data_IF_083677928946
#
_entry.id   IF_083677928946
#
_cell.length_a   1.000
_cell.length_b   1.000
_cell.length_c   1.000
_cell.angle_alpha   90.00
_cell.angle_beta   90.00
_cell.angle_gamma   90.00
#
_symmetry.space_group_name_H-M   'P 1'
#
loop_
_entity.id
_entity.type
_entity.pdbx_description
1 polymer ?
#
# COMPACT_ATOMS: atom_id res chain seq x y z
N UNK A 1 6.11 15.59 6.55
CA UNK A 1 7.49 14.42 6.34
C UNK A 1 7.55 14.53 5.29
N UNK A 2 8.85 14.35 4.39
CA UNK A 2 9.07 13.76 2.78
C UNK A 2 9.87 12.92 3.20
N UNK A 3 9.78 11.42 2.45
CA UNK A 3 10.69 10.53 1.99
C UNK A 3 11.42 10.10 0.85
N UNK A 4 12.47 10.72 0.35
CA UNK A 4 13.25 10.99 -1.21
C UNK A 4 13.71 9.31 -1.69
N UNK A 5 13.01 8.95 -2.95
CA UNK A 5 13.83 7.99 -3.65
C UNK A 5 15.32 8.53 -3.83
N UNK A 6 15.96 7.94 -3.79
CA UNK A 6 17.74 8.29 -3.61
C UNK A 6 17.93 8.37 -4.89
N UNK A 7 17.35 7.50 -6.35
CA UNK A 7 17.22 7.53 -7.85
C UNK A 7 16.36 9.17 -8.16
N UNK A 8 15.66 9.96 -7.32
CA UNK A 8 14.72 10.54 -7.64
C UNK A 8 13.24 10.41 -8.32
N UNK A 9 13.00 9.08 -8.37
CA UNK A 9 11.71 8.70 -9.57
C UNK A 9 10.84 9.45 -8.68
N UNK A 10 10.59 9.54 -7.08
CA UNK A 10 9.32 9.95 -6.80
C UNK A 10 9.95 10.41 -5.42
N UNK A 11 8.43 10.56 -4.53
CA UNK A 11 9.08 10.72 -2.94
C UNK A 11 7.52 10.59 -2.69
N UNK A 12 7.73 10.10 -1.05
CA UNK A 12 6.69 9.50 -0.41
C UNK A 12 6.46 11.15 0.54
N UNK A 13 5.18 11.26 0.70
CA UNK A 13 4.91 12.49 1.83
C UNK A 13 3.23 12.00 2.53
N UNK A 14 2.68 13.04 3.17
CA UNK A 14 1.59 12.92 3.80
C UNK A 14 0.71 13.28 2.56
N UNK A 15 -0.55 12.89 2.39
CA UNK A 15 -1.83 13.37 1.73
C UNK A 15 -1.85 14.31 1.95
N UNK A 16 -2.58 15.46 1.26
CA UNK A 16 -2.99 16.55 1.26
C UNK A 16 -4.49 16.77 0.38
N UNK A 17 -5.19 17.48 0.97
CA UNK A 17 -6.52 18.07 -0.14
C UNK A 17 -6.31 18.23 -1.27
N UNK A 18 -5.57 18.76 -1.95
CA UNK A 18 -4.56 19.41 -3.20
C UNK A 18 -4.35 17.95 -3.58
N UNK A 19 -4.35 16.32 -3.19
CA UNK A 19 -4.17 15.52 -3.95
C UNK A 19 -5.55 14.74 -4.44
N UNK A 20 -7.04 15.51 -4.41
CA UNK A 20 -8.12 15.14 -4.53
C UNK A 20 -8.22 14.24 -5.87
N UNK A 21 -7.91 15.12 -6.60
CA UNK A 21 -8.01 15.00 -8.06
C UNK A 21 -6.80 13.77 -8.68
N UNK A 22 -6.02 14.23 -8.35
CA UNK A 22 -5.03 12.71 -8.79
C UNK A 22 -5.45 11.59 -8.17
N UNK A 23 -5.81 11.38 -7.06
CA UNK A 23 -5.76 9.96 -6.29
C UNK A 23 -7.09 9.66 -7.26
N UNK A 24 -8.52 10.18 -7.42
CA UNK A 24 -9.66 10.28 -7.86
C UNK A 24 -9.28 9.78 -9.17
N UNK A 25 -8.09 10.42 -9.81
CA UNK A 25 -8.38 9.78 -11.46
C UNK A 25 -7.52 8.41 -11.42
N UNK A 26 -6.37 8.39 -10.77
CA UNK A 26 -5.34 7.12 -10.64
C UNK A 26 -5.27 6.00 -10.12
N UNK A 27 -6.24 5.97 -9.06
CA UNK A 27 -6.78 4.90 -8.74
C UNK A 27 -8.31 4.03 -9.04
N UNK A 28 -8.92 4.93 -9.37
CA UNK A 28 -10.13 4.31 -10.34
C UNK A 28 -9.86 3.87 -11.53
N UNK A 29 -9.24 2.86 -11.83
CA UNK A 29 -8.60 1.74 -12.81
C UNK A 29 -8.90 0.38 -12.65
N UNK A 30 -9.42 -0.19 -13.01
CA UNK A 30 -10.37 -1.65 -13.09
C UNK A 30 -9.03 -2.74 -12.54
N UNK A 31 -7.98 -2.67 -13.17
CA UNK A 31 -6.75 -3.63 -13.27
C UNK A 31 -5.86 -3.14 -11.72
N UNK A 32 -6.40 -1.95 -11.35
CA UNK A 32 -6.14 -1.46 -9.62
C UNK A 32 -7.12 -2.49 -8.58
N UNK A 33 -8.04 -2.08 -9.02
CA UNK A 33 -9.51 -2.42 -8.56
C UNK A 33 -9.78 -3.87 -7.82
N UNK A 34 -9.15 -4.62 -8.82
CA UNK A 34 -9.29 -6.42 -8.63
C UNK A 34 -8.44 -6.62 -8.20
N UNK A 35 -7.16 -6.00 -7.74
CA UNK A 35 -6.16 -6.39 -6.58
C UNK A 35 -6.14 -5.92 -5.29
N UNK A 36 -7.04 -4.91 -4.67
CA UNK A 36 -7.58 -4.70 -4.04
C UNK A 36 -9.21 -4.92 -2.98
N UNK A 37 -8.98 -4.50 -1.78
CA UNK A 37 -10.25 -4.93 -1.27
C UNK A 37 -11.24 -4.32 -1.88
N UNK A 38 -12.46 -4.80 -1.53
CA UNK A 38 -13.34 -4.32 -2.19
C UNK A 38 -14.16 -2.97 -0.79
N UNK A 39 -13.77 -2.86 0.22
CA UNK A 39 -14.19 -1.59 0.48
C UNK A 39 -13.25 -0.45 0.15
N UNK A 40 -12.58 -0.41 -1.14
CA UNK A 40 -12.13 0.45 -2.07
C UNK A 40 -13.24 0.47 -2.97
N UNK A 41 -14.03 1.50 -3.48
CA UNK A 41 -14.80 1.59 -4.28
C UNK A 41 -14.78 1.81 -5.50
N UNK A 42 -15.54 1.00 -6.77
CA UNK A 42 -15.05 1.19 -8.21
C UNK A 42 -16.32 1.65 -8.65
N UNK A 43 -16.14 2.92 -10.10
CA UNK A 43 -16.27 3.54 -9.74
C UNK A 43 -15.34 4.60 -8.94
N UNK A 44 -14.07 5.07 -8.51
CA UNK A 44 -13.63 5.51 -7.41
C UNK A 44 -13.64 7.53 -7.91
N UNK A 45 -14.26 8.04 -7.02
CA UNK A 45 -14.57 9.17 -6.94
C UNK A 45 -14.33 10.10 -6.02
N UNK A 46 -14.21 11.96 -6.37
CA UNK A 46 -13.43 13.01 -5.89
C UNK A 46 -13.98 12.48 -4.42
N UNK A 47 -15.53 12.45 -4.14
CA UNK A 47 -15.85 12.75 -2.86
C UNK A 47 -15.48 11.29 -1.97
N UNK A 48 -14.87 10.38 -2.39
CA UNK A 48 -14.11 8.87 -1.82
C UNK A 48 -12.85 9.32 -1.99
N UNK A 49 -12.14 10.39 -2.76
CA UNK A 49 -10.76 10.95 -2.16
C UNK A 49 -11.03 11.82 -1.28
N UNK A 50 -11.60 12.68 -1.44
CA UNK A 50 -11.37 13.61 -0.33
C UNK A 50 -12.30 12.87 1.43
N UNK A 51 -12.85 12.25 1.09
CA UNK A 51 -13.06 10.87 2.00
C UNK A 51 -11.82 10.83 2.84
N UNK A 52 -11.36 9.90 2.25
CA UNK A 52 -9.89 8.78 2.41
C UNK A 52 -8.87 10.00 3.35
N UNK A 53 -8.62 11.14 2.15
CA UNK A 53 -7.66 11.77 2.75
C UNK A 53 -7.88 12.47 4.13
N UNK A 54 -8.85 13.22 4.12
CA UNK A 54 -9.36 13.76 5.67
C UNK A 54 -8.93 12.48 6.45
N UNK A 55 -9.60 11.05 6.53
CA UNK A 55 -9.13 10.22 7.62
C UNK A 55 -7.57 9.62 7.34
N UNK A 56 -7.05 10.21 6.82
CA UNK A 56 -5.52 9.65 6.93
C UNK A 56 -4.74 11.12 7.46
N UNK A 57 -5.40 12.17 7.07
CA UNK A 57 -5.05 13.39 8.02
C UNK A 57 -5.08 13.70 9.49
N UNK A 58 -6.16 12.89 9.73
CA UNK A 58 -7.16 12.74 11.42
C UNK A 58 -5.56 11.89 12.40
N UNK A 59 -5.32 10.92 11.53
CA UNK A 59 -4.35 9.78 12.39
C UNK A 59 -3.49 10.59 13.04
N UNK A 60 -2.65 9.58 14.69
CA UNK A 60 -1.89 10.57 15.24
C UNK A 60 -0.75 10.55 14.87
N UNK A 61 0.03 9.66 13.93
CA UNK A 61 1.20 9.50 13.17
C UNK A 61 0.57 9.42 11.63
N UNK A 62 1.73 9.52 11.23
CA UNK A 62 1.85 9.25 9.44
C UNK A 62 1.69 7.57 9.16
N UNK A 63 0.49 7.29 8.80
CA UNK A 63 0.39 5.98 8.33
C UNK A 63 0.30 5.52 6.66
N UNK A 64 -0.44 6.60 6.13
CA UNK A 64 -0.41 6.14 4.79
C UNK A 64 0.15 7.43 4.41
N UNK A 65 0.76 7.33 3.15
CA UNK A 65 1.90 8.04 2.32
C UNK A 65 1.37 7.88 1.03
N UNK A 66 1.31 9.25 0.10
CA UNK A 66 0.82 9.19 -1.15
C UNK A 66 2.75 9.41 -2.22
N UNK A 67 2.61 8.52 -2.85
CA UNK A 67 3.71 8.26 -3.69
C UNK A 67 3.25 9.27 -4.88
N UNK A 68 4.32 10.36 -4.54
CA UNK A 68 4.62 11.35 -5.56
C UNK A 68 5.40 11.02 -6.57
N UNK A 69 5.11 11.06 -8.08
CA UNK A 69 6.01 11.12 -9.34
C UNK A 69 5.39 12.34 -10.14
N UNK A 70 6.50 12.72 -10.57
CA UNK A 70 6.03 13.96 -12.07
C UNK A 70 5.27 15.14 -10.98
N UNK A 71 5.41 15.63 -10.04
CA UNK A 71 4.83 16.40 -9.18
C UNK A 71 2.97 16.18 -8.72
N UNK A 72 2.54 14.94 -9.23
CA UNK A 72 1.36 14.16 -8.95
C UNK A 72 1.49 13.22 -7.84
N UNK A 73 0.58 12.58 -7.27
CA UNK A 73 0.03 11.39 -6.49
C UNK A 73 -0.45 10.44 -7.38
N UNK A 74 0.46 9.56 -7.47
CA UNK A 74 0.62 8.43 -8.60
C UNK A 74 0.05 7.20 -7.53
N UNK A 75 0.40 7.10 -6.64
CA UNK A 75 0.15 5.57 -5.53
C UNK A 75 0.09 5.78 -4.41
N UNK A 76 -0.70 5.32 -3.61
CA UNK A 76 -0.46 5.19 -2.20
C UNK A 76 0.24 3.79 -1.69
N UNK A 77 0.90 3.87 -0.34
CA UNK A 77 1.16 3.05 0.63
C UNK A 77 0.63 3.39 1.86
N UNK A 78 0.30 2.24 2.70
CA UNK A 78 0.06 2.87 4.20
C UNK A 78 0.56 1.65 4.77
N UNK A 79 0.10 1.57 6.20
CA UNK A 79 0.26 0.38 7.05
C UNK A 79 -0.59 0.04 8.39
N UNK A 80 -1.31 -0.23 8.78
CA UNK A 80 -2.55 -0.58 9.44
C UNK A 80 -1.88 -1.31 10.61
N UNK A 81 -1.12 -0.36 11.85
CA UNK A 81 -0.98 -1.73 12.79
C UNK A 81 -2.38 -1.95 13.70
N UNK A 82 -1.69 -3.30 14.58
CA UNK A 82 -2.94 -4.20 14.88
C UNK A 82 -3.22 -4.29 16.38
N UNK A 83 -4.29 -4.58 17.31
CA UNK A 83 -3.78 -4.22 18.54
C UNK A 83 -4.06 -5.45 19.36
N UNK A 84 -4.00 -5.20 20.90
CA UNK A 84 -3.93 -6.30 21.67
C UNK A 84 -2.98 -6.98 21.73
N UNK A 85 -2.38 -8.58 21.65
CA UNK A 85 -1.64 -9.46 21.64
C UNK A 85 -0.69 -9.08 20.14
N UNK A 86 -1.52 -9.16 19.19
CA UNK A 86 -0.74 -8.23 18.29
C UNK A 86 -0.04 -7.11 17.53
N UNK A 87 -0.25 -5.89 18.78
CA UNK A 87 -0.14 -4.36 18.68
C UNK A 87 1.55 -4.24 18.44
N UNK A 88 2.59 -5.27 18.12
CA UNK A 88 3.90 -4.85 17.24
C UNK A 88 3.89 -5.44 15.59
N UNK A 89 2.53 -5.71 15.31
CA UNK A 89 2.24 -6.13 13.85
C UNK A 89 1.51 -4.52 13.55
N UNK A 90 1.42 -4.72 11.80
CA UNK A 90 1.10 -4.15 11.29
C UNK A 90 0.76 -4.55 9.82
N UNK A 91 -0.58 -4.85 9.36
CA UNK A 91 -0.23 -4.94 7.69
C UNK A 91 -0.02 -3.72 6.44
N UNK A 92 0.76 -3.95 5.61
CA UNK A 92 1.36 -3.23 4.54
C UNK A 92 0.39 -3.22 3.52
N UNK A 93 -0.24 -1.92 3.42
CA UNK A 93 -1.16 -2.09 1.60
C UNK A 93 -0.64 -0.89 0.75
N UNK A 94 -0.72 -1.41 -0.52
CA UNK A 94 -0.67 -0.25 -1.32
C UNK A 94 -1.15 -0.14 -2.48
N UNK A 95 -1.23 0.13 -3.66
CA UNK A 95 -1.53 0.49 -4.91
C UNK A 95 -0.49 1.77 -5.53
N UNK A 96 -0.36 1.17 -7.33
CA UNK A 96 0.01 2.03 -7.49
C UNK A 96 -0.31 2.30 -9.17
N UNK A 97 -0.61 3.99 -10.00
CA UNK A 97 -1.24 4.00 -11.00
C UNK A 97 -0.35 3.13 -12.49
N UNK A 98 -1.06 2.33 -13.09
CA UNK A 98 -0.38 1.20 -14.11
C UNK A 98 0.29 2.06 -15.30
N UNK A 99 0.24 3.72 -15.08
CA UNK A 99 1.84 3.92 -16.02
C UNK A 99 2.84 4.06 -15.34
N UNK A 100 2.75 3.94 -14.09
CA UNK A 100 4.40 3.79 -13.26
C UNK A 100 4.52 2.56 -12.80
N UNK A 101 3.51 1.02 -13.46
CA UNK A 101 3.88 -0.17 -13.17
C UNK A 101 5.41 -0.78 -13.73
N UNK A 102 6.53 -1.88 -12.90
CA UNK A 102 7.23 -2.46 -14.04
C UNK A 102 8.58 -1.38 -13.66
N UNK A 103 8.39 -0.11 -12.84
CA UNK A 103 9.77 0.95 -12.87
C UNK A 103 10.78 0.95 -11.40
N UNK A 104 10.13 -0.26 -11.08
CA UNK A 104 10.61 -0.60 -9.30
C UNK A 104 10.29 0.29 -8.38
N UNK A 105 8.84 1.23 -8.46
CA UNK A 105 8.84 2.52 -7.46
C UNK A 105 8.46 1.70 -6.64
N UNK A 106 7.39 0.51 -6.69
CA UNK A 106 6.98 -0.10 -5.57
C UNK A 106 7.76 -0.47 -4.77
N UNK A 107 8.50 -1.17 -4.85
CA UNK A 107 9.73 -2.17 -4.35
C UNK A 107 10.34 -1.65 -3.46
N UNK A 108 10.66 -0.04 -4.43
CA UNK A 108 11.70 0.99 -3.41
C UNK A 108 10.86 1.77 -2.34
N UNK A 109 9.74 2.20 -2.98
CA UNK A 109 8.91 2.62 -1.78
C UNK A 109 8.28 1.98 -0.49
N UNK A 110 8.32 0.84 -1.25
CA UNK A 110 8.02 -0.67 0.53
C UNK A 110 9.08 -0.35 1.09
N UNK A 111 10.37 -0.65 0.88
CA UNK A 111 11.23 -0.41 1.63
C UNK A 111 11.55 0.76 2.71
N UNK A 112 11.59 2.20 1.93
CA UNK A 112 11.58 3.07 2.78
C UNK A 112 10.32 3.57 3.66
N UNK A 113 9.28 2.58 3.11
CA UNK A 113 8.16 2.77 4.39
C UNK A 113 8.34 1.58 5.55
N UNK A 114 9.03 0.47 5.24
CA UNK A 114 9.82 -0.46 6.43
C UNK A 114 10.66 0.36 7.20
N UNK A 115 11.79 0.93 6.45
CA UNK A 115 12.87 1.78 7.15
C UNK A 115 12.69 2.62 8.46
N UNK A 116 10.84 3.06 7.78
CA UNK A 116 10.36 4.33 8.29
C UNK A 116 9.88 3.69 10.14
N UNK A 117 8.76 2.63 9.10
CA UNK A 117 8.25 1.90 10.25
C UNK A 117 8.62 1.63 11.40
N UNK A 118 9.85 0.72 10.88
CA UNK A 118 10.98 0.32 12.45
C UNK A 118 11.64 0.88 13.13
N UNK A 119 11.88 2.89 13.00
CA UNK A 119 12.65 3.19 13.33
C UNK A 119 11.58 4.16 14.18
N UNK A 120 10.64 4.59 13.74
CA UNK A 120 9.89 5.55 14.05
C UNK A 120 8.38 4.72 14.79
N UNK A 121 8.88 3.55 14.94
CA UNK A 121 7.00 3.11 15.94
C UNK A 121 7.58 1.72 16.67
N UNK A 122 6.91 1.06 17.17
CA UNK A 122 7.33 -0.06 18.31
C UNK A 122 6.86 -1.63 17.51
N UNK A 123 6.55 -1.23 15.79
CA UNK A 123 6.06 -2.07 14.93
C UNK A 123 7.33 -3.08 14.57
N UNK A 124 7.05 -4.46 15.06
CA UNK A 124 8.91 -5.06 14.55
C UNK A 124 8.37 -6.06 13.45
N UNK A 125 7.02 -6.16 13.08
CA UNK A 125 6.79 -7.10 12.02
C UNK A 125 5.62 -6.52 11.14
N UNK A 126 5.97 -6.46 9.98
CA UNK A 126 5.20 -5.76 8.56
C UNK A 126 4.59 -7.26 8.12
N UNK A 127 3.27 -7.26 8.00
CA UNK A 127 2.88 -8.34 6.95
C UNK A 127 2.49 -8.16 5.55
N UNK A 128 1.77 -8.56 4.87
CA UNK A 128 0.85 -8.39 3.29
C UNK A 128 0.16 -9.76 3.30
N UNK A 129 -1.01 -9.53 2.43
CA UNK A 129 -1.62 -10.27 1.97
C UNK A 129 -1.62 -10.23 0.38
N UNK A 130 -1.66 -11.24 -0.85
CA UNK A 130 -1.51 -11.12 -2.32
C UNK A 130 -2.95 -11.90 -2.72
N UNK A 131 -3.60 -11.87 -3.57
CA UNK A 131 -4.40 -12.97 -4.52
C UNK A 131 -3.55 -13.65 -5.15
N UNK A 132 -3.91 -14.81 -4.96
CA UNK A 132 -3.40 -15.77 -6.35
C UNK A 132 -3.09 -15.57 -7.36
N UNK A 133 -3.95 -14.44 -8.27
CA UNK A 133 -3.82 -14.15 -9.65
C UNK A 133 -2.85 -12.70 -9.96
N UNK A 134 -2.35 -12.33 -8.69
CA UNK A 134 -1.14 -10.73 -8.60
C UNK A 134 0.51 -11.38 -8.53
N UNK A 135 1.07 -12.48 -9.30
CA UNK A 135 2.40 -12.45 -9.00
C UNK A 135 2.70 -11.48 -9.33
N UNK A 136 2.74 -10.41 -9.79
CA UNK A 136 3.46 -8.92 -10.05
C UNK A 136 3.82 -8.23 -8.45
N UNK A 137 2.47 -8.16 -7.61
CA UNK A 137 2.84 -8.17 -6.67
C UNK A 137 3.68 -8.38 -5.12
N UNK A 138 3.52 -10.01 -5.37
CA UNK A 138 4.53 -10.75 -4.79
C UNK A 138 6.10 -10.32 -4.95
N UNK A 139 6.17 -10.51 -6.32
CA UNK A 139 7.72 -10.11 -6.49
C UNK A 139 8.13 -8.46 -5.91
N UNK A 140 7.37 -7.67 -6.32
CA UNK A 140 7.57 -6.58 -5.69
C UNK A 140 7.64 -6.89 -4.08
N UNK A 141 7.17 -7.91 -3.47
CA UNK A 141 7.03 -7.85 -2.13
C UNK A 141 8.71 -8.60 -1.53
N UNK A 142 8.92 -9.55 -2.18
CA UNK A 142 10.06 -10.35 -2.50
C UNK A 142 10.98 -9.52 -2.75
N UNK A 143 11.11 -8.76 -3.93
CA UNK A 143 12.38 -7.59 -4.18
C UNK A 143 12.69 -6.60 -2.60
N UNK A 144 11.66 -6.60 -2.11
CA UNK A 144 11.19 -5.33 -0.64
C UNK A 144 11.82 -6.76 0.60
N UNK A 145 12.43 -7.41 0.46
CA UNK A 145 12.55 -8.12 1.58
C UNK A 145 11.50 -9.09 2.56
N UNK A 146 10.41 -9.38 2.11
CA UNK A 146 9.39 -9.95 2.42
C UNK A 146 9.49 -11.39 1.80
N UNK A 147 9.51 -12.31 3.10
CA UNK A 147 9.17 -14.24 2.68
C UNK A 147 7.92 -14.57 2.44
N UNK A 148 7.51 -14.94 1.77
CA UNK A 148 5.98 -16.06 1.67
C UNK A 148 6.08 -17.05 2.86
N UNK A 149 5.15 -16.55 3.26
CA UNK A 149 5.28 -17.68 4.68
C UNK A 149 3.95 -18.86 4.51
N UNK A 150 3.03 -18.42 3.66
CA UNK A 150 1.80 -19.43 3.51
C UNK A 150 1.00 -19.06 2.17
N UNK A 151 -0.03 -19.76 2.00
CA UNK A 151 -1.11 -20.05 1.25
C UNK A 151 -2.61 -19.84 2.04
N UNK A 152 -2.64 -18.92 2.06
CA UNK A 152 -4.61 -18.89 3.21
C UNK A 152 -5.36 -19.33 1.63
N UNK A 153 -5.81 -20.98 1.65
CA UNK A 153 -6.66 -21.17 1.10
C UNK A 153 -8.47 -20.94 1.30
N UNK A 154 -8.81 -20.53 0.12
CA UNK A 154 -10.07 -20.11 -0.47
C UNK A 154 -10.66 -18.76 0.97
N UNK A 155 -9.45 -18.08 1.37
CA UNK A 155 -9.43 -16.91 2.06
C UNK A 155 -9.77 -15.59 2.00
N UNK A 156 -10.23 -15.59 0.73
CA UNK A 156 -11.24 -14.73 0.09
C UNK A 156 -12.42 -14.57 -1.18
N UNK A 157 -13.14 -13.69 -1.45
CA UNK A 157 -13.67 -13.42 -2.21
C UNK A 157 -13.56 -12.68 -3.38
N UNK A 158 -13.13 -12.46 -4.46
CA UNK A 158 -13.45 -11.35 -5.29
C UNK A 158 -13.64 -11.57 -6.63
N UNK A 159 -14.76 -10.75 -7.35
CA UNK A 159 -15.63 -10.91 -8.28
C UNK A 159 -16.68 -11.79 -8.19
N UNK A 160 -17.07 -12.30 -7.17
CA UNK A 160 -17.48 -13.35 -7.00
C UNK A 160 -17.14 -14.85 -6.78
N UNK A 161 -15.75 -14.53 -7.07
CA UNK A 161 -14.46 -15.75 -7.41
C UNK A 161 -14.23 -16.36 -5.53
N UNK A 162 -14.12 -17.34 -5.29
CA UNK A 162 -13.26 -17.92 -4.23
C UNK A 162 -11.98 -17.85 -4.59
N UNK A 163 -11.08 -17.48 -3.95
CA UNK A 163 -9.64 -17.07 -3.91
C UNK A 163 -8.75 -17.62 -3.16
N UNK A 164 -7.79 -18.20 -3.53
CA UNK A 164 -6.50 -18.09 -2.39
C UNK A 164 -5.86 -16.83 -2.29
N UNK A 165 -4.94 -16.37 -1.10
CA UNK A 165 -4.31 -15.12 -0.37
C UNK A 165 -3.18 -15.71 -0.23
N UNK A 166 -2.30 -15.12 -0.76
CA UNK A 166 -0.14 -15.56 -0.60
C UNK A 166 0.28 -14.49 0.68
N UNK A 167 0.53 -15.42 1.37
CA UNK A 167 0.66 -14.11 2.93
C UNK A 167 2.68 -14.10 3.02
N UNK A 168 2.65 -13.22 3.66
CA UNK A 168 4.35 -12.60 3.02
C UNK A 168 4.35 -11.60 4.36
N UNK A 169 5.10 -12.01 5.44
CA UNK A 169 6.22 -11.22 6.08
C UNK A 169 7.42 -10.83 6.25
N UNK A 170 7.46 -9.46 6.52
CA UNK A 170 9.04 -8.87 6.93
C UNK A 170 9.30 -8.56 8.54
N UNK A 171 10.28 -9.19 9.31
CA UNK A 171 10.48 -8.85 10.98
C UNK A 171 11.80 -8.05 11.00
N UNK A 172 11.72 -7.17 11.81
CA UNK A 172 12.97 -6.42 12.38
C UNK A 172 14.01 -7.39 12.87
N UNK A 173 15.23 -7.20 12.78
CA UNK A 173 16.29 -8.10 13.16
C UNK A 173 16.44 -7.77 14.33
#
# INVERSE_FOLDING_TARGET
>A
MEIRDERGRFLLREWTLADVDSLAENISNINIWNNVRDGLPYPYTREDAGTYIRVTMDKPYVQDFAIVADGKAVGGIGFIPLCDVERYSAELGYWLSEDYWNKGIMSEAIRRVVDYVFRETDIIRLFATVYEYNPASMKVLEKAGFTKQAILRKAAVKNGKVIDMHYFDLVKD
#
